data_IF_242040936606
#
_entry.id   IF_242040936606
#
_cell.length_a   1.000
_cell.length_b   1.000
_cell.length_c   1.000
_cell.angle_alpha   90.00
_cell.angle_beta   90.00
_cell.angle_gamma   90.00
#
_symmetry.space_group_name_H-M   'P 1'
#
loop_
_entity.id
_entity.type
_entity.pdbx_description
1 polymer ?
#
# COMPACT_ATOMS: atom_id res chain seq x y z
N UNK A 1 -1.77 -1.21 -11.95
CA UNK A 1 -0.58 -1.77 -10.56
C UNK A 1 0.61 -2.44 -11.73
N UNK A 2 -0.39 -3.94 -11.99
CA UNK A 2 0.65 -5.20 -12.10
C UNK A 2 1.64 -5.27 -13.11
N UNK A 3 1.93 -3.94 -14.79
CA UNK A 3 3.05 -4.08 -14.96
C UNK A 3 3.78 -2.90 -14.07
N UNK A 4 3.83 -3.02 -13.16
CA UNK A 4 5.20 -2.13 -11.91
C UNK A 4 5.72 -3.07 -11.26
N UNK A 5 7.14 -2.70 -10.98
CA UNK A 5 7.99 -3.57 -10.09
C UNK A 5 7.70 -2.67 -8.52
N UNK A 6 7.75 -1.67 -8.25
CA UNK A 6 7.76 -1.34 -6.96
C UNK A 6 6.17 -0.21 -7.19
N UNK A 7 5.55 0.19 -5.86
CA UNK A 7 4.59 1.14 -5.80
C UNK A 7 5.16 1.61 -4.56
N UNK A 8 4.13 2.81 -4.12
CA UNK A 8 4.25 3.98 -3.18
C UNK A 8 2.68 4.06 -2.66
N UNK A 9 2.34 3.72 -1.25
CA UNK A 9 1.43 3.88 -0.96
C UNK A 9 1.26 4.88 0.16
N UNK A 10 0.64 6.05 0.04
CA UNK A 10 0.52 6.97 1.15
C UNK A 10 -1.00 6.46 2.06
N UNK A 11 -0.98 6.35 2.97
CA UNK A 11 -2.03 6.02 3.90
C UNK A 11 -2.45 7.44 4.77
N UNK A 12 -3.91 7.50 4.83
CA UNK A 12 -4.31 8.61 5.68
C UNK A 12 -3.93 8.41 7.28
N UNK A 13 -4.07 9.32 8.32
CA UNK A 13 -3.47 9.24 9.33
C UNK A 13 -4.17 8.40 9.98
N UNK A 14 -3.23 7.43 11.12
CA UNK A 14 -4.19 6.63 12.32
C UNK A 14 -5.47 6.83 12.94
N UNK A 15 -6.47 6.33 12.62
CA UNK A 15 -7.62 7.11 13.11
C UNK A 15 -8.87 7.43 12.30
N UNK A 16 -7.86 7.71 10.93
CA UNK A 16 -9.11 7.77 9.31
C UNK A 16 -10.31 6.78 9.67
N UNK A 17 -11.45 7.21 9.62
CA UNK A 17 -12.18 6.08 8.96
C UNK A 17 -11.21 5.24 7.61
N UNK A 18 -11.55 3.92 7.76
CA UNK A 18 -10.74 3.00 6.19
C UNK A 18 -12.40 2.98 5.66
N UNK A 19 -11.67 3.50 4.36
CA UNK A 19 -12.78 3.84 3.05
C UNK A 19 -12.63 1.90 2.09
N UNK A 20 -14.12 1.85 2.59
CA UNK A 20 -15.00 0.34 2.22
C UNK A 20 -15.79 0.38 0.86
N UNK A 21 -14.71 0.92 0.16
CA UNK A 21 -15.56 1.13 -1.38
C UNK A 21 -14.76 -0.05 -2.11
N UNK A 22 -15.87 -1.00 -3.02
CA UNK A 22 -15.33 -1.97 -3.42
C UNK A 22 -13.83 -1.53 -4.83
N UNK A 23 -13.89 -0.76 -5.23
CA UNK A 23 -12.59 -0.04 -5.32
C UNK A 23 -11.41 -0.50 -4.26
N UNK A 24 -11.59 0.95 -3.39
CA UNK A 24 -10.59 0.14 -2.14
C UNK A 24 -9.85 -1.31 -1.86
N UNK A 25 -11.09 -2.24 -1.81
CA UNK A 25 -10.96 -3.57 -1.60
C UNK A 25 -10.24 -4.18 -2.16
N UNK A 26 -10.49 -3.99 -3.99
CA UNK A 26 -9.87 -4.38 -4.89
C UNK A 26 -8.15 -3.65 -5.26
N UNK A 27 -7.70 -2.98 -4.50
CA UNK A 27 -6.97 -2.12 -4.64
C UNK A 27 -5.68 -2.81 -3.53
N UNK A 28 -6.50 -2.87 -2.29
CA UNK A 28 -5.82 -3.73 -0.88
C UNK A 28 -5.36 -5.33 -1.52
N UNK A 29 -6.67 -5.78 -2.17
CA UNK A 29 -6.75 -7.52 -2.35
C UNK A 29 -4.55 -7.50 -3.73
N UNK A 30 -5.00 -6.73 -4.26
CA UNK A 30 -4.34 -6.83 -5.58
C UNK A 30 -2.97 -6.68 -4.91
N UNK A 31 -2.21 -5.39 -3.95
CA UNK A 31 -1.38 -5.34 -3.30
C UNK A 31 -1.22 -6.62 -2.35
N UNK A 32 -1.86 -7.09 -1.44
CA UNK A 32 -1.43 -8.53 -1.00
C UNK A 32 -1.36 -9.27 -1.46
N UNK A 33 -1.71 -9.90 -3.27
CA UNK A 33 -1.65 -10.83 -3.67
C UNK A 33 -0.49 -10.76 -4.50
N UNK A 34 -0.16 -9.87 -5.35
CA UNK A 34 0.84 -9.20 -6.12
C UNK A 34 2.12 -8.84 -5.85
N UNK A 35 1.99 -8.00 -4.10
CA UNK A 35 3.22 -7.44 -3.86
C UNK A 35 4.06 -7.58 -2.13
N UNK A 36 5.12 -7.47 -1.61
CA UNK A 36 5.58 -7.32 -0.43
C UNK A 36 5.89 -6.03 -0.12
N UNK A 37 5.62 -5.73 1.38
CA UNK A 37 6.00 -4.35 1.99
C UNK A 37 7.12 -4.83 2.40
N UNK A 38 8.23 -3.69 1.88
CA UNK A 38 9.66 -3.87 1.47
C UNK A 38 9.80 -1.93 2.67
N UNK A 39 9.16 -1.25 2.88
CA UNK A 39 9.44 -0.34 4.00
C UNK A 39 8.11 0.21 4.12
N UNK A 40 8.13 0.73 5.55
CA UNK A 40 7.26 1.82 6.25
C UNK A 40 7.66 2.87 7.03
N UNK A 41 7.80 3.76 6.73
CA UNK A 41 7.94 5.57 7.07
C UNK A 41 5.96 6.02 7.44
N UNK A 42 6.56 7.04 8.90
CA UNK A 42 5.14 7.71 8.98
C UNK A 42 6.06 9.14 8.84
N UNK A 43 5.18 10.17 8.19
CA UNK A 43 5.58 11.30 7.69
C UNK A 43 4.66 12.18 8.27
N UNK A 44 4.39 13.17 9.19
CA UNK A 44 3.14 14.29 9.29
C UNK A 44 1.84 13.67 9.83
N UNK A 45 2.15 12.24 10.35
CA UNK A 45 0.89 11.34 10.76
C UNK A 45 0.68 10.37 9.28
N UNK A 46 0.84 10.87 8.02
CA UNK A 46 0.39 10.35 6.91
C UNK A 46 1.71 8.91 7.13
N UNK A 47 0.97 7.93 7.05
CA UNK A 47 1.54 6.50 6.55
C UNK A 47 2.41 5.97 5.28
N UNK A 48 3.91 6.33 4.95
CA UNK A 48 4.11 6.21 3.41
C UNK A 48 4.42 4.46 3.81
N UNK A 49 4.41 3.60 2.68
CA UNK A 49 4.66 2.24 3.00
C UNK A 49 5.13 2.44 1.11
N UNK A 50 6.36 1.44 0.77
CA UNK A 50 6.95 0.92 -0.11
C UNK A 50 6.68 -0.70 -0.62
N UNK A 51 5.98 -1.08 -1.41
CA UNK A 51 5.37 -2.39 -2.33
C UNK A 51 6.29 -2.71 -3.07
N UNK A 52 6.91 -3.87 -3.36
CA UNK A 52 7.57 -4.61 -4.69
C UNK A 52 7.36 -5.70 -4.69
N UNK A 53 8.05 -6.40 -5.85
CA UNK A 53 7.66 -7.43 -6.32
C UNK A 53 7.90 -8.46 -5.11
N UNK A 54 7.44 -9.75 -4.80
CA UNK A 54 8.23 -11.12 -4.48
C UNK A 54 9.61 -10.91 -4.22
N UNK A 55 10.44 -10.87 -3.60
CA UNK A 55 12.09 -11.04 -3.57
C UNK A 55 12.78 -10.08 -4.26
N UNK A 56 12.41 -8.46 -4.61
CA UNK A 56 12.35 -7.35 -4.73
C UNK A 56 12.68 -6.03 -3.56
N UNK A 57 12.14 -6.49 -2.81
CA UNK A 57 12.63 -5.52 -1.74
C UNK A 57 14.71 -5.33 -2.19
#
# INVERSE_FOLDING_TARGET
MLARHRIVVVASPSGAAVEDSAMVRVKRDTLADHFEACGKRTVDGSVITVYARPGRC
#
